data_IF_553452965071
#
_entry.id   IF_553452965071
#
_cell.length_a   1.000
_cell.length_b   1.000
_cell.length_c   1.000
_cell.angle_alpha   90.00
_cell.angle_beta   90.00
_cell.angle_gamma   90.00
#
_symmetry.space_group_name_H-M   'P 1'
#
loop_
_entity.id
_entity.type
_entity.pdbx_description
1 polymer ?
#
# COMPACT_ATOMS: atom_id res chain seq x y z
N UNK A 1 16.57 1.48 12.77
CA UNK A 1 15.56 2.66 13.16
C UNK A 1 15.61 2.48 14.52
N UNK A 2 15.76 1.90 15.53
CA UNK A 2 15.99 2.03 16.81
C UNK A 2 16.49 3.12 17.68
N UNK A 3 18.23 3.12 16.70
CA UNK A 3 19.08 4.32 16.89
C UNK A 3 18.57 5.28 16.70
N UNK A 4 17.35 5.55 16.10
CA UNK A 4 17.26 6.91 15.00
C UNK A 4 16.12 7.32 15.91
N UNK A 5 15.56 6.35 17.11
CA UNK A 5 14.29 6.93 17.55
C UNK A 5 13.02 6.00 17.30
N UNK A 6 12.84 6.01 16.19
CA UNK A 6 11.70 4.50 15.83
C UNK A 6 12.06 3.77 16.26
N UNK A 7 10.21 3.17 16.75
CA UNK A 7 9.72 2.65 17.39
C UNK A 7 9.01 1.29 16.33
N UNK A 8 8.25 1.56 15.43
CA UNK A 8 7.73 0.48 14.34
C UNK A 8 7.83 1.33 13.29
N UNK A 9 7.58 0.40 12.24
CA UNK A 9 7.45 0.92 10.76
C UNK A 9 6.28 -0.04 10.32
N UNK A 10 6.08 0.16 9.10
CA UNK A 10 4.92 -0.42 8.05
C UNK A 10 6.31 -0.71 6.72
N UNK A 11 6.22 -1.95 6.86
CA UNK A 11 7.32 -2.51 5.70
C UNK A 11 6.55 -3.50 4.76
N UNK A 12 6.54 -3.15 3.41
CA UNK A 12 6.23 -3.68 2.27
C UNK A 12 7.28 -4.99 1.63
N UNK A 13 7.10 -5.63 1.64
CA UNK A 13 8.63 -6.96 1.46
C UNK A 13 7.74 -7.96 1.02
N UNK A 14 8.85 -8.67 -0.10
CA UNK A 14 8.44 -9.39 -0.72
C UNK A 14 8.75 -10.81 0.16
N UNK A 15 9.75 -11.05 1.46
CA UNK A 15 10.48 -11.69 1.75
C UNK A 15 10.09 -11.57 3.26
N UNK A 16 9.20 -11.81 3.99
CA UNK A 16 8.80 -11.29 5.19
C UNK A 16 8.87 -12.41 6.27
N UNK A 17 9.56 -13.64 6.22
CA UNK A 17 10.31 -14.56 7.31
C UNK A 17 11.08 -13.91 7.46
N UNK A 18 12.61 -13.62 7.59
CA UNK A 18 13.27 -12.74 7.99
C UNK A 18 13.57 -11.81 8.64
N UNK A 19 12.53 -10.83 8.13
CA UNK A 19 12.30 -9.37 8.39
C UNK A 19 11.48 -9.23 9.95
N UNK A 20 10.41 -10.50 9.96
CA UNK A 20 9.58 -11.16 10.87
C UNK A 20 10.34 -11.09 11.92
N UNK A 21 11.57 -12.52 11.75
CA UNK A 21 12.19 -12.71 13.03
C UNK A 21 13.45 -11.85 13.33
N UNK A 22 13.96 -10.66 12.22
CA UNK A 22 14.82 -9.83 13.13
C UNK A 22 14.05 -8.90 14.09
N UNK A 23 12.97 -8.26 13.48
CA UNK A 23 11.44 -7.40 14.11
C UNK A 23 11.66 -8.77 15.71
N UNK A 24 11.20 -9.50 15.81
CA UNK A 24 10.96 -10.19 16.96
C UNK A 24 12.44 -10.06 17.69
N UNK A 25 13.52 -10.25 17.56
CA UNK A 25 14.91 -10.65 18.00
C UNK A 25 15.47 -9.35 18.57
N UNK A 26 14.99 -8.05 17.72
CA UNK A 26 15.04 -6.67 18.14
C UNK A 26 13.83 -6.17 18.95
N UNK A 27 12.75 -7.04 19.29
CA UNK A 27 11.88 -6.01 20.20
C UNK A 27 11.40 -4.91 19.33
N UNK A 28 11.40 -4.82 18.01
CA UNK A 28 10.96 -3.91 17.11
C UNK A 28 9.28 -3.94 16.54
N UNK A 29 8.70 -2.96 16.35
CA UNK A 29 7.27 -3.76 16.31
C UNK A 29 7.42 -3.37 14.86
N UNK A 30 6.51 -4.16 13.83
CA UNK A 30 6.58 -4.37 12.66
C UNK A 30 5.13 -4.39 11.95
N UNK A 31 4.69 -4.09 11.25
CA UNK A 31 3.49 -4.03 10.45
C UNK A 31 4.05 -4.64 9.17
N UNK A 32 4.19 -5.90 8.48
CA UNK A 32 4.43 -6.18 6.98
C UNK A 32 3.40 -5.70 6.05
N UNK A 33 3.77 -5.70 4.89
CA UNK A 33 2.57 -6.74 4.13
C UNK A 33 3.41 -6.78 2.87
N UNK A 34 2.63 -7.83 1.95
CA UNK A 34 3.09 -8.60 0.88
C UNK A 34 3.40 -7.20 -0.47
N UNK A 35 4.52 -7.43 -1.33
CA UNK A 35 4.71 -6.73 -2.29
C UNK A 35 4.40 -7.62 -3.70
N UNK A 36 3.04 -8.19 -3.53
CA UNK A 36 2.47 -9.28 -4.84
C UNK A 36 2.58 -8.21 -6.34
N UNK A 37 3.61 -8.87 -6.90
CA UNK A 37 3.10 -9.01 -8.50
C UNK A 37 3.73 -9.54 -9.61
N UNK A 38 3.70 -9.44 -10.91
CA UNK A 38 3.54 -10.34 -11.87
C UNK A 38 4.76 -11.09 -11.97
N UNK A 39 6.03 -10.50 -11.03
CA UNK A 39 7.26 -11.55 -10.89
C UNK A 39 7.66 -12.11 -9.79
N UNK A 40 6.88 -11.70 -8.71
CA UNK A 40 7.79 -12.33 -7.13
C UNK A 40 6.42 -12.73 -6.40
N UNK A 41 5.53 -12.50 -6.16
CA UNK A 41 4.67 -13.00 -5.11
C UNK A 41 3.24 -13.59 -6.12
N UNK A 42 2.68 -14.81 -5.27
CA UNK A 42 0.86 -15.09 -5.73
C UNK A 42 0.08 -14.63 -4.27
N UNK A 43 -1.58 -14.76 -5.56
CA UNK A 43 -2.45 -14.00 -4.27
C UNK A 43 -2.68 -14.84 -2.91
N UNK A 44 -2.36 -16.37 -3.31
CA UNK A 44 -2.11 -17.68 -2.74
C UNK A 44 -1.22 -17.23 -1.54
N UNK A 45 0.17 -17.28 -1.71
CA UNK A 45 1.07 -16.43 -0.91
C UNK A 45 0.94 -15.28 -0.29
N UNK A 46 0.61 -14.46 -0.67
CA UNK A 46 -0.39 -13.26 0.21
C UNK A 46 -1.05 -13.68 1.21
N UNK A 47 -2.34 -14.60 0.83
CA UNK A 47 -3.12 -15.06 1.53
C UNK A 47 -2.78 -15.79 2.72
N UNK A 48 -1.99 -16.59 2.72
CA UNK A 48 -1.10 -17.43 3.36
C UNK A 48 -0.45 -16.45 4.52
N UNK A 49 0.63 -15.78 4.20
CA UNK A 49 1.21 -15.39 4.76
C UNK A 49 0.36 -14.20 5.86
N UNK A 50 -1.33 -13.43 5.09
CA UNK A 50 -1.85 -12.95 5.98
C UNK A 50 -2.58 -13.69 7.03
N UNK A 51 -2.56 -15.11 6.92
CA UNK A 51 -3.29 -16.04 7.98
C UNK A 51 -2.48 -16.64 9.13
N UNK A 52 -0.84 -16.25 8.71
CA UNK A 52 -0.05 -17.03 9.19
C UNK A 52 0.26 -16.03 10.18
N UNK A 53 0.66 -14.67 9.83
CA UNK A 53 1.61 -13.75 10.76
C UNK A 53 0.41 -12.80 11.28
N UNK A 54 -1.05 -12.48 10.65
CA UNK A 54 -1.80 -11.39 11.62
C UNK A 54 -2.16 -11.90 13.18
N UNK A 55 -1.20 -10.95 13.31
CA UNK A 55 -1.91 -11.47 15.34
C UNK A 55 -0.75 -12.49 15.83
N UNK A 56 -0.19 -12.89 15.23
CA UNK A 56 1.78 -14.47 15.04
C UNK A 56 1.83 -13.68 16.27
N UNK A 57 1.99 -12.73 16.73
CA UNK A 57 3.25 -12.14 17.59
C UNK A 57 2.57 -10.84 18.37
N UNK A 58 2.68 -9.88 19.62
CA UNK A 58 2.01 -8.83 19.81
C UNK A 58 3.06 -7.25 19.11
N UNK A 59 3.98 -7.79 18.43
CA UNK A 59 5.45 -7.19 17.82
C UNK A 59 5.16 -6.85 16.47
N UNK A 60 4.09 -8.15 16.19
CA UNK A 60 4.08 -8.44 14.64
C UNK A 60 2.59 -8.17 13.96
N UNK A 61 2.37 -7.40 12.95
CA UNK A 61 0.91 -7.62 12.22
C UNK A 61 1.33 -8.16 10.87
N UNK A 62 0.21 -8.96 9.85
CA UNK A 62 0.48 -8.86 8.07
C UNK A 62 -0.81 -8.00 7.89
N UNK A 63 -0.21 -6.90 7.15
CA UNK A 63 -1.65 -6.49 6.32
C UNK A 63 -1.62 -7.26 4.48
N UNK A 64 -2.81 -6.54 3.96
CA UNK A 64 -2.96 -7.17 2.70
C UNK A 64 -2.07 -6.18 1.58
N UNK A 65 -1.43 -6.11 0.59
CA UNK A 65 -1.01 -5.42 -0.24
C UNK A 65 0.11 -5.99 -1.22
N UNK A 66 0.04 -4.90 -2.34
CA UNK A 66 0.53 -5.45 -3.31
C UNK A 66 1.46 -4.16 -4.22
N UNK A 67 2.07 -4.80 -5.19
CA UNK A 67 3.47 -3.30 -5.12
C UNK A 67 2.77 -2.21 -5.80
N UNK A 68 2.38 -2.09 -6.73
CA UNK A 68 1.56 -1.01 -7.70
C UNK A 68 0.52 -2.00 -8.80
N UNK A 69 -0.40 -0.98 -9.28
CA UNK A 69 -1.00 -0.85 -10.24
C UNK A 69 -0.50 -2.04 -11.50
N UNK A 70 0.37 -0.86 -12.18
CA UNK A 70 1.19 -1.27 -13.13
C UNK A 70 1.97 -2.39 -13.26
N UNK A 71 2.44 -2.94 -12.10
CA UNK A 71 3.29 -4.26 -12.03
C UNK A 71 2.64 -5.41 -11.61
N UNK A 72 0.91 -5.34 -11.75
CA UNK A 72 0.08 -6.40 -11.38
C UNK A 72 -0.64 -6.19 -12.74
N UNK A 73 -1.26 -7.92 -13.42
CA UNK A 73 -1.94 -8.11 -14.04
C UNK A 73 -3.10 -7.74 -13.64
N UNK A 74 -4.29 -7.76 -14.13
CA UNK A 74 -5.59 -7.82 -14.18
C UNK A 74 -6.39 -8.56 -13.18
N UNK A 75 -5.79 -10.17 -13.28
CA UNK A 75 -6.42 -11.18 -12.92
C UNK A 75 -5.53 -11.23 -11.42
N UNK A 76 -4.45 -10.65 -11.15
CA UNK A 76 -3.92 -10.61 -9.88
C UNK A 76 -4.53 -9.66 -8.97
N UNK A 77 -4.72 -8.46 -9.56
CA UNK A 77 -5.69 -7.25 -8.73
C UNK A 77 -6.69 -7.97 -8.49
N UNK A 78 -7.81 -8.11 -9.75
CA UNK A 78 -9.18 -8.93 -9.06
C UNK A 78 -8.84 -10.14 -7.79
N UNK A 79 -7.59 -10.99 -8.20
CA UNK A 79 -7.37 -11.98 -6.82
C UNK A 79 -7.32 -11.25 -5.42
N UNK A 80 -6.35 -10.24 -5.58
CA UNK A 80 -6.17 -9.29 -4.31
C UNK A 80 -7.45 -8.40 -3.57
N UNK A 81 -8.58 -8.04 -4.31
CA UNK A 81 -10.14 -7.57 -3.79
C UNK A 81 -10.27 -8.90 -3.16
N UNK A 82 -10.65 -9.70 -4.02
CA UNK A 82 -11.14 -11.23 -3.89
C UNK A 82 -10.78 -11.96 -2.10
N UNK A 83 -9.63 -11.65 -2.01
CA UNK A 83 -8.91 -12.46 -0.16
C UNK A 83 -8.85 -10.65 0.09
N UNK A 84 -8.97 -9.61 -0.23
CA UNK A 84 -9.74 -8.51 0.73
C UNK A 84 -10.79 -8.46 0.97
N UNK A 85 -11.89 -9.13 0.45
CA UNK A 85 -13.23 -9.23 0.93
C UNK A 85 -13.12 -10.27 1.50
N UNK A 86 -12.51 -11.44 1.43
CA UNK A 86 -12.39 -12.80 1.87
C UNK A 86 -12.31 -12.01 3.66
N UNK A 87 -11.35 -11.71 3.72
CA UNK A 87 -10.80 -11.27 5.20
C UNK A 87 -10.91 -10.23 5.76
N UNK A 88 -11.90 -9.28 5.08
CA UNK A 88 -12.50 -8.30 5.38
C UNK A 88 -11.56 -7.00 5.89
N UNK A 89 -10.08 -7.57 5.23
CA UNK A 89 -8.83 -6.69 5.37
C UNK A 89 -8.25 -5.05 4.38
N UNK A 90 -7.67 -4.37 4.85
CA UNK A 90 -7.22 -3.41 4.13
C UNK A 90 -6.63 -3.69 3.07
N UNK A 91 -6.08 -2.81 2.20
CA UNK A 91 -5.47 -3.13 1.26
C UNK A 91 -4.00 -1.91 1.00
N UNK A 92 -3.15 -2.23 0.71
CA UNK A 92 -2.04 -1.26 1.11
C UNK A 92 -1.08 -1.33 -0.80
N UNK A 93 -0.51 -0.03 -1.31
CA UNK A 93 0.27 -0.36 -2.37
C UNK A 93 0.81 0.96 -2.63
N UNK A 94 1.69 0.87 -3.29
CA UNK A 94 2.35 2.14 -4.30
C UNK A 94 1.41 2.59 -5.18
N UNK A 95 0.88 4.53 -5.46
CA UNK A 95 0.00 4.74 -5.53
C UNK A 95 -0.29 5.68 -6.44
N UNK A 96 0.14 5.96 -7.69
CA UNK A 96 -0.01 7.73 -8.63
C UNK A 96 0.99 8.15 -8.07
N UNK A 97 2.34 7.33 -8.16
CA UNK A 97 3.47 7.84 -7.65
C UNK A 97 4.25 8.93 -8.82
N UNK A 98 4.09 8.08 -10.32
CA UNK A 98 4.65 8.94 -10.99
C UNK A 98 4.30 9.20 -12.02
N UNK A 99 4.09 10.76 -13.38
CA UNK A 99 2.85 11.07 -13.96
C UNK A 99 2.89 9.35 -15.23
N UNK A 100 3.86 8.89 -15.40
CA UNK A 100 4.11 7.74 -16.34
C UNK A 100 3.23 6.56 -15.90
N UNK A 101 3.14 6.79 -14.74
CA UNK A 101 2.15 5.38 -13.78
C UNK A 101 0.77 6.05 -14.30
N UNK A 102 0.52 6.88 -13.83
CA UNK A 102 -1.24 7.65 -14.43
C UNK A 102 -1.46 7.74 -15.45
N UNK A 103 -0.31 7.82 -16.49
CA UNK A 103 -1.08 7.98 -18.01
C UNK A 103 -1.47 7.02 -18.34
N UNK A 104 -0.21 5.98 -18.36
CA UNK A 104 -0.05 4.34 -18.53
C UNK A 104 -1.38 3.82 -18.17
N UNK A 105 -1.97 4.11 -16.93
CA UNK A 105 -3.15 3.98 -16.53
C UNK A 105 -4.52 4.48 -17.06
N UNK A 106 -4.38 5.11 -17.39
CA UNK A 106 -5.58 6.08 -18.10
C UNK A 106 -5.67 5.54 -19.53
N UNK A 107 -4.60 5.45 -20.17
CA UNK A 107 -4.70 4.78 -21.38
C UNK A 107 -4.55 3.23 -21.82
N UNK A 108 -5.05 2.27 -20.61
CA UNK A 108 -5.47 0.73 -20.32
C UNK A 108 -6.89 0.99 -20.19
N UNK A 109 -7.43 1.75 -19.11
CA UNK A 109 -8.42 1.41 -18.21
C UNK A 109 -9.46 2.80 -18.07
N UNK A 110 -8.99 4.13 -19.11
CA UNK A 110 -9.41 5.26 -18.97
C UNK A 110 -9.77 5.83 -17.90
N UNK A 111 -8.80 5.49 -16.66
CA UNK A 111 -9.20 5.83 -15.36
C UNK A 111 -7.64 6.24 -14.56
N UNK A 112 -7.57 6.70 -13.38
CA UNK A 112 -6.31 6.79 -12.44
C UNK A 112 -6.11 5.65 -11.55
N UNK A 113 -4.98 5.08 -11.46
CA UNK A 113 -5.21 3.81 -10.80
C UNK A 113 -5.48 3.87 -9.24
N UNK A 114 -5.88 4.93 -8.61
CA UNK A 114 -7.21 4.91 -7.53
C UNK A 114 -8.26 4.49 -7.54
N UNK A 115 -8.47 5.49 -9.21
CA UNK A 115 -10.08 4.86 -9.02
C UNK A 115 -10.34 3.47 -10.01
N UNK A 116 -9.33 3.13 -10.55
CA UNK A 116 -9.51 1.56 -11.20
C UNK A 116 -9.43 0.48 -10.07
N UNK A 117 -8.67 0.86 -9.18
CA UNK A 117 -8.66 0.13 -7.50
C UNK A 117 -10.04 0.23 -6.70
N UNK A 118 -10.37 1.40 -6.81
CA UNK A 118 -12.03 1.26 -6.05
C UNK A 118 -12.92 0.72 -6.77
N UNK A 119 -13.39 1.28 -8.21
CA UNK A 119 -13.95 -0.12 -9.04
C UNK A 119 -13.54 -1.24 -8.44
N UNK A 120 -12.81 -1.67 -8.64
CA UNK A 120 -12.28 -3.34 -8.27
C UNK A 120 -12.97 -4.12 -6.56
N UNK A 121 -12.95 -2.65 -6.13
CA UNK A 121 -13.46 -3.00 -4.48
C UNK A 121 -11.89 -3.52 -3.71
N UNK A 122 -11.17 -2.53 -3.90
CA UNK A 122 -10.08 -3.25 -3.42
C UNK A 122 -9.72 -2.46 -2.34
N UNK A 123 -10.75 -1.36 -2.19
CA UNK A 123 -10.27 -0.50 -0.58
C UNK A 123 -11.84 -0.34 0.08
N UNK A 124 -12.96 -1.70 -0.36
CA UNK A 124 -13.96 -1.60 0.42
C UNK A 124 -14.07 -2.05 2.28
N UNK A 125 -12.80 -2.32 2.30
CA UNK A 125 -12.55 -2.37 3.79
C UNK A 125 -11.13 -1.78 4.55
N UNK A 126 -10.95 -0.59 3.76
CA UNK A 126 -10.04 0.27 3.80
C UNK A 126 -8.70 -0.04 3.62
N UNK A 127 -7.69 0.40 4.02
CA UNK A 127 -5.77 0.55 3.44
C UNK A 127 -5.50 1.80 3.04
N UNK A 128 -4.53 2.23 2.34
CA UNK A 128 -3.52 2.94 1.72
C UNK A 128 -2.86 3.26 0.81
N UNK A 129 -2.45 3.76 0.59
CA UNK A 129 -1.38 4.38 -0.66
C UNK A 129 0.10 4.72 -0.08
N UNK A 130 1.19 4.90 -0.58
CA UNK A 130 2.47 5.39 -0.55
C UNK A 130 2.51 6.03 -1.99
N UNK A 131 3.31 6.93 -1.68
CA UNK A 131 3.73 7.96 -2.77
C UNK A 131 2.58 9.26 -2.91
N UNK A 132 1.63 8.78 -3.71
CA UNK A 132 0.24 9.43 -3.10
C UNK A 132 0.46 11.02 -4.61
N UNK A 133 1.09 11.04 -5.18
CA UNK A 133 2.09 12.19 -5.51
C UNK A 133 1.17 12.78 -6.49
N UNK A 134 0.41 12.08 -7.63
CA UNK A 134 -0.13 12.39 -8.82
C UNK A 134 -1.78 12.43 -8.94
N UNK A 135 -2.14 12.73 -7.58
CA UNK A 135 -3.90 12.35 -7.30
C UNK A 135 -4.73 13.27 -7.53
N UNK A 136 -5.74 12.65 -8.88
CA UNK A 136 -6.97 13.39 -8.79
C UNK A 136 -8.07 14.10 -7.72
N UNK A 137 -8.68 14.95 -7.93
CA UNK A 137 -9.77 15.39 -7.34
C UNK A 137 -10.57 14.07 -6.86
N UNK A 138 -10.59 13.45 -8.15
CA UNK A 138 -11.51 11.91 -8.21
C UNK A 138 -10.65 10.68 -7.16
N UNK A 139 -9.25 10.86 -7.10
CA UNK A 139 -8.65 10.02 -6.53
C UNK A 139 -8.58 10.18 -4.80
N UNK A 140 -8.88 11.25 -4.48
CA UNK A 140 -9.03 12.41 -3.27
C UNK A 140 -9.82 11.68 -2.50
N UNK A 141 -11.14 11.93 -3.52
CA UNK A 141 -12.62 11.49 -3.35
C UNK A 141 -12.79 10.01 -2.76
N UNK A 142 -12.41 8.87 -3.49
CA UNK A 142 -12.12 7.69 -2.97
C UNK A 142 -11.50 7.59 -1.74
N UNK A 143 -10.20 8.22 -1.42
CA UNK A 143 -9.73 8.40 -0.76
C UNK A 143 -11.02 8.81 1.15
N UNK A 144 -11.16 9.67 0.82
CA UNK A 144 -12.19 10.34 1.61
C UNK A 144 -13.50 8.89 1.94
N UNK A 145 -13.80 8.88 1.04
CA UNK A 145 -15.12 7.92 1.16
C UNK A 145 -14.84 6.61 1.72
N UNK A 146 -13.72 6.04 1.41
CA UNK A 146 -12.90 4.62 2.48
C UNK A 146 -12.06 5.05 3.60
N UNK A 147 -11.97 6.18 3.93
CA UNK A 147 -10.84 6.73 5.44
C UNK A 147 -9.76 6.24 5.09
N UNK A 148 -9.31 6.04 3.67
CA UNK A 148 -7.65 5.31 3.53
C UNK A 148 -6.76 6.08 3.76
N UNK A 149 -5.61 5.46 4.16
CA UNK A 149 -4.52 6.59 4.81
C UNK A 149 -3.32 6.82 3.67
N UNK A 150 -2.87 7.62 3.45
CA UNK A 150 -1.35 8.09 2.43
C UNK A 150 -0.27 8.07 3.40
N UNK A 151 0.87 7.41 2.94
CA UNK A 151 2.19 7.29 3.41
C UNK A 151 3.08 7.86 2.20
N UNK A 152 3.36 9.35 2.88
CA UNK A 152 4.00 10.01 1.46
C UNK A 152 5.65 9.68 1.59
N UNK A 153 5.99 9.63 0.78
CA UNK A 153 7.95 9.57 1.03
C UNK A 153 8.39 10.30 0.51
N UNK A 154 9.05 11.09 0.76
CA UNK A 154 9.34 12.57 0.72
C UNK A 154 10.78 12.45 -0.05
N UNK A 155 11.65 12.01 0.78
CA UNK A 155 12.86 11.41 0.69
C UNK A 155 12.99 10.73 -0.78
N UNK A 156 12.27 9.73 -1.22
CA UNK A 156 11.96 8.72 -2.35
C UNK A 156 11.77 9.54 -3.12
N UNK A 157 10.36 10.49 -3.32
CA UNK A 157 9.43 11.44 -4.10
C UNK A 157 10.96 12.44 -4.76
N UNK A 158 12.05 12.86 -3.71
CA UNK A 158 12.69 13.52 -4.57
C UNK A 158 14.12 13.30 -5.02
N UNK A 159 14.56 12.57 -4.51
CA UNK A 159 15.25 10.84 -5.36
C UNK A 159 15.16 10.86 -6.84
N UNK A 160 13.81 10.20 -6.86
CA UNK A 160 13.53 10.07 -7.92
C UNK A 160 12.63 10.78 -8.82
N UNK A 161 12.82 12.00 -8.53
CA UNK A 161 12.37 13.02 -9.42
C UNK A 161 10.61 13.07 -9.96
N UNK A 162 10.05 12.03 -8.78
CA UNK A 162 8.03 11.83 -8.72
C UNK A 162 7.71 12.78 -8.61
N UNK A 163 7.89 13.74 -7.69
CA UNK A 163 7.02 14.96 -7.21
C UNK A 163 7.11 15.39 -6.25
N UNK A 164 6.05 16.22 -5.78
CA UNK A 164 5.73 16.48 -4.16
C UNK A 164 4.26 15.86 -4.26
N UNK A 165 4.17 15.28 -2.83
CA UNK A 165 2.16 15.03 -2.97
C UNK A 165 1.52 15.97 -2.50
N UNK A 166 0.04 15.87 -2.56
CA UNK A 166 -0.77 16.99 -2.33
C UNK A 166 -0.98 17.14 -0.84
N UNK A 167 -0.55 17.29 -0.17
CA UNK A 167 -0.31 17.21 1.61
C UNK A 167 -1.64 18.02 1.98
N UNK A 168 -1.56 19.00 1.72
CA UNK A 168 -2.73 20.43 2.18
C UNK A 168 -3.94 20.12 1.53
N UNK A 169 -3.94 19.02 0.35
CA UNK A 169 -5.21 18.77 0.00
C UNK A 169 -5.92 17.54 1.08
N UNK A 170 -5.27 16.60 1.25
CA UNK A 170 -5.25 15.90 1.83
C UNK A 170 -5.95 15.92 3.71
N UNK A 171 -4.64 16.98 4.07
CA UNK A 171 -5.60 17.39 5.10
C UNK A 171 -6.33 17.92 5.30
N UNK A 172 -7.07 19.16 4.54
CA UNK A 172 -8.50 19.31 4.41
C UNK A 172 -9.35 18.81 3.74
N UNK A 173 -9.46 17.46 3.56
CA UNK A 173 -10.01 15.77 3.82
C UNK A 173 -9.91 15.56 4.84
N UNK A 174 -9.43 15.54 5.57
CA UNK A 174 -8.68 14.84 7.07
C UNK A 174 -8.62 13.32 6.68
N UNK A 175 -8.10 13.42 5.79
CA UNK A 175 -7.11 11.83 5.44
C UNK A 175 -5.90 11.99 6.53
N UNK A 176 -5.81 10.86 7.05
CA UNK A 176 -4.62 10.45 7.87
C UNK A 176 -3.63 10.37 6.60
N UNK A 177 -2.39 11.06 7.23
CA UNK A 177 -1.12 11.18 6.38
C UNK A 177 0.07 10.44 7.61
N UNK A 178 0.79 9.57 6.96
CA UNK A 178 2.35 9.00 7.43
C UNK A 178 3.16 9.65 6.82
N UNK A 179 4.72 9.53 7.10
CA UNK A 179 5.87 10.14 6.35
C UNK A 179 6.32 7.63 6.20
N UNK A 180 6.75 7.83 5.12
CA UNK A 180 7.63 7.21 4.73
C UNK A 180 9.06 7.63 4.44
N UNK A 181 9.91 6.24 3.94
CA UNK A 181 11.23 6.82 3.28
C UNK A 181 11.26 6.51 1.11
#
# INVERSE_FOLDING_TARGET
YLTSGITSNFDMYISPNPVIQASIDCRFRTVMTGGLNNFTQTVEEIDECYKKYNGYNPLISYELGFHAEYTCSRELLEGMASIAKKHQAPVFCHNSETKKEVKECLDRYGTTPTVFLDRLGMFNYGGGGYHCVHMTKDDISVFEKHGLSVVTNPGSNAKLASGVAPISKFMKKGINIAIGT
#
